data_IF_883536164197
#
_entry.id   IF_883536164197
#
_cell.length_a   1.000
_cell.length_b   1.000
_cell.length_c   1.000
_cell.angle_alpha   90.00
_cell.angle_beta   90.00
_cell.angle_gamma   90.00
#
_symmetry.space_group_name_H-M   'P 1'
#
loop_
_entity.id
_entity.type
_entity.pdbx_description
1 polymer ?
#
# COMPACT_ATOMS: atom_id res chain seq x y z
N UNK A 1 6.50 27.89 5.88
CA UNK A 1 5.47 28.28 5.43
C UNK A 1 5.35 26.84 4.49
N UNK A 2 4.22 26.41 5.09
CA UNK A 2 4.07 24.97 5.10
C UNK A 2 3.47 25.02 3.07
N UNK A 3 4.29 24.99 2.47
CA UNK A 3 4.13 25.09 0.64
C UNK A 3 2.63 23.55 0.60
N UNK A 4 1.60 24.17 0.06
CA UNK A 4 0.45 23.05 0.12
C UNK A 4 1.06 23.08 -2.07
N UNK A 5 0.68 21.43 -2.05
CA UNK A 5 0.93 20.95 -3.34
C UNK A 5 0.07 20.41 -4.24
N UNK A 6 -0.68 20.00 -5.07
CA UNK A 6 -1.63 18.84 -5.95
C UNK A 6 -0.34 17.92 -5.58
N UNK A 7 -1.28 16.69 -5.11
CA UNK A 7 -0.50 15.49 -5.58
C UNK A 7 -1.46 14.08 -5.81
N UNK A 8 -1.82 14.53 -6.73
CA UNK A 8 -3.07 13.54 -7.98
C UNK A 8 -2.46 12.36 -8.21
N UNK A 9 -1.46 12.64 -9.24
CA UNK A 9 -0.79 11.70 -9.60
C UNK A 9 -0.36 10.25 -8.55
N UNK A 10 0.90 11.05 -7.61
CA UNK A 10 0.94 9.63 -6.14
C UNK A 10 -0.35 9.35 -5.78
N UNK A 11 -1.47 9.70 -5.45
CA UNK A 11 -2.69 9.47 -4.67
C UNK A 11 -3.27 8.47 -5.83
N UNK A 12 -3.44 8.90 -7.04
CA UNK A 12 -3.79 8.30 -8.17
C UNK A 12 -2.99 6.26 -8.52
N UNK A 13 -1.79 6.62 -8.01
CA UNK A 13 -0.63 5.66 -8.50
C UNK A 13 -0.67 4.80 -7.07
N UNK A 14 -1.26 5.38 -6.29
CA UNK A 14 -1.95 4.16 -4.78
C UNK A 14 -2.96 3.40 -4.80
N UNK A 15 -4.12 5.00 -5.08
CA UNK A 15 -5.38 3.48 -5.50
C UNK A 15 -5.27 3.12 -6.22
N UNK A 16 -4.72 2.93 -7.76
CA UNK A 16 -4.75 2.03 -8.53
C UNK A 16 -3.83 0.96 -7.78
N UNK A 17 -2.44 1.02 -7.26
CA UNK A 17 -2.01 -0.44 -7.02
C UNK A 17 -3.02 -1.24 -6.30
N UNK A 18 -3.70 -0.29 -5.05
CA UNK A 18 -4.84 -0.85 -4.21
C UNK A 18 -5.96 -1.35 -4.92
N UNK A 19 -6.35 -1.29 -5.36
CA UNK A 19 -7.21 -1.52 -6.53
C UNK A 19 -7.08 -3.35 -6.98
N UNK A 20 -6.04 -3.50 -7.38
CA UNK A 20 -5.54 -4.83 -7.85
C UNK A 20 -5.28 -5.83 -6.18
N UNK A 21 -6.11 -6.25 -5.74
CA UNK A 21 -6.03 -6.79 -4.52
C UNK A 21 -4.92 -8.22 -4.26
N UNK A 22 -4.75 -9.36 -5.16
CA UNK A 22 -3.81 -10.10 -5.50
C UNK A 22 -2.19 -9.56 -5.36
N UNK A 23 -2.13 -8.13 -6.45
CA UNK A 23 -0.80 -7.62 -6.12
C UNK A 23 -0.54 -6.92 -5.26
N UNK A 24 -1.29 -6.52 -4.75
CA UNK A 24 -1.35 -5.93 -2.71
C UNK A 24 -1.19 -6.81 -2.10
N UNK A 25 -1.56 -8.09 -1.81
CA UNK A 25 -1.22 -9.40 -0.96
C UNK A 25 0.20 -9.43 -1.10
N UNK A 26 0.80 -9.83 -2.79
CA UNK A 26 1.61 -10.37 -3.01
C UNK A 26 3.54 -9.62 -2.36
N UNK A 27 2.95 -8.40 -2.70
CA UNK A 27 3.69 -6.95 -2.08
C UNK A 27 4.04 -7.13 -0.90
N UNK A 28 2.70 -7.59 0.07
CA UNK A 28 2.60 -7.45 1.39
C UNK A 28 3.33 -8.17 2.21
N UNK A 29 3.28 -9.34 1.56
CA UNK A 29 3.85 -10.65 1.95
C UNK A 29 5.14 -10.84 2.08
N UNK A 30 5.52 -9.96 0.93
CA UNK A 30 7.11 -9.80 0.83
C UNK A 30 7.59 -9.05 1.38
N UNK A 31 6.86 -7.82 1.75
CA UNK A 31 7.35 -6.63 3.05
C UNK A 31 7.76 -7.54 4.32
N UNK A 32 6.38 -8.01 4.84
CA UNK A 32 6.62 -9.03 5.31
C UNK A 32 7.62 -9.84 6.20
N UNK A 33 7.54 -10.91 5.23
CA UNK A 33 8.99 -12.00 4.97
C UNK A 33 10.18 -11.31 4.92
N UNK A 34 10.51 -10.25 4.37
CA UNK A 34 11.60 -9.61 4.58
C UNK A 34 11.65 -8.83 5.78
N UNK A 35 11.15 -8.31 6.16
CA UNK A 35 10.63 -7.54 7.76
C UNK A 35 11.15 -8.75 9.30
N UNK A 36 10.48 -9.94 8.58
CA UNK A 36 11.26 -10.89 9.24
C UNK A 36 12.44 -11.16 9.31
N UNK A 37 12.68 -11.67 8.08
CA UNK A 37 13.95 -12.28 8.30
C UNK A 37 15.24 -11.17 8.36
N UNK A 38 15.54 -9.88 8.48
CA UNK A 38 15.99 -9.00 9.07
C UNK A 38 15.43 -9.33 10.72
N UNK A 39 15.60 -10.22 11.23
CA UNK A 39 15.15 -10.23 12.93
C UNK A 39 14.37 -9.36 13.34
N UNK A 40 13.64 -8.04 12.55
CA UNK A 40 12.36 -7.46 13.01
C UNK A 40 10.99 -7.88 13.55
N UNK A 41 10.38 -7.76 14.68
CA UNK A 41 8.85 -8.68 15.18
C UNK A 41 8.24 -6.85 14.66
N UNK A 42 6.81 -7.48 13.51
CA UNK A 42 6.13 -6.71 13.06
C UNK A 42 5.49 -6.07 14.73
N UNK A 43 4.91 -4.69 14.72
CA UNK A 43 4.14 -3.99 15.52
C UNK A 43 2.94 -5.19 15.69
N UNK A 44 2.14 -4.91 16.86
CA UNK A 44 0.59 -5.70 16.54
C UNK A 44 -0.15 -4.94 15.86
N UNK A 45 -0.18 -3.58 15.65
CA UNK A 45 -1.10 -2.85 14.68
C UNK A 45 -1.06 -3.04 13.13
N UNK A 46 0.68 -3.23 12.56
CA UNK A 46 1.15 -3.59 11.36
C UNK A 46 0.18 -4.96 10.82
N UNK A 47 1.23 -5.99 12.31
CA UNK A 47 0.34 -7.39 11.68
C UNK A 47 -1.00 -7.23 11.43
N UNK A 48 -1.92 -6.78 12.30
CA UNK A 48 -3.36 -6.69 12.53
C UNK A 48 -4.06 -5.72 10.95
N UNK A 49 -2.91 -4.56 10.36
CA UNK A 49 -2.82 -4.20 9.04
C UNK A 49 -3.08 -5.41 7.99
N UNK A 50 -1.74 -5.92 7.85
CA UNK A 50 -1.37 -7.31 6.96
C UNK A 50 -2.67 -8.43 7.05
N UNK A 51 -3.18 -8.67 8.33
CA UNK A 51 -4.26 -9.67 8.02
C UNK A 51 -5.64 -9.39 7.89
N UNK A 52 -6.43 -8.11 7.85
CA UNK A 52 -6.98 -7.58 7.02
C UNK A 52 -7.11 -7.38 5.68
N UNK A 53 -5.88 -6.89 5.52
CA UNK A 53 -5.70 -7.36 3.68
C UNK A 53 -5.68 -8.49 2.78
N UNK A 54 -5.43 -9.76 3.90
CA UNK A 54 -6.08 -11.08 3.44
C UNK A 54 -7.52 -11.32 3.72
N UNK A 55 -8.10 -10.93 4.97
CA UNK A 55 -9.38 -10.92 5.10
C UNK A 55 -10.43 -10.59 3.97
N UNK A 56 -9.96 -8.88 3.53
CA UNK A 56 -10.34 -8.29 2.23
C UNK A 56 -10.59 -8.95 1.07
N UNK A 57 -9.53 -9.88 0.72
CA UNK A 57 -9.32 -10.41 -0.58
C UNK A 57 -10.86 -11.53 -0.20
N UNK A 58 -11.38 -11.99 0.12
CA UNK A 58 -12.14 -12.65 0.69
C UNK A 58 -13.64 -12.41 0.71
N UNK A 59 -13.51 -11.11 1.02
CA UNK A 59 -14.66 -9.98 0.55
C UNK A 59 -15.17 -9.62 -0.22
N UNK A 60 -16.77 -9.78 -0.83
CA UNK A 60 -17.57 -8.65 -1.83
C UNK A 60 -17.68 -7.34 -1.30
N UNK A 61 -17.04 -6.68 -2.24
CA UNK A 61 -17.01 -4.81 -2.24
C UNK A 61 -18.05 -4.57 -2.72
N UNK A 62 -18.90 -3.53 -2.39
CA UNK A 62 -20.19 -3.30 -3.95
C UNK A 62 -19.87 -2.40 -4.61
N UNK A 63 -17.96 -1.99 -4.60
CA UNK A 63 -17.44 -0.90 -5.64
C UNK A 63 -16.35 -1.00 -6.02
N UNK A 64 -15.25 -1.08 -6.43
CA UNK A 64 -14.14 -0.98 -6.64
C UNK A 64 -13.23 0.42 -5.97
N UNK A 65 -13.62 1.34 -6.11
CA UNK A 65 -13.01 2.57 -5.24
C UNK A 65 -13.25 1.97 -3.53
N UNK A 66 -14.17 1.92 -3.18
CA UNK A 66 -14.12 1.42 -1.53
C UNK A 66 -13.40 0.08 -1.44
N UNK A 67 -12.97 -0.70 -2.31
CA UNK A 67 -12.02 -1.84 -2.15
C UNK A 67 -10.47 -1.35 -2.27
N UNK A 68 -10.45 -0.61 -3.18
CA UNK A 68 -9.02 0.29 -3.36
C UNK A 68 -8.52 1.50 -2.13
N UNK A 69 -9.73 1.72 -1.76
CA UNK A 69 -9.46 2.96 -0.25
C UNK A 69 -8.68 1.81 0.74
N UNK A 70 -9.78 1.05 1.31
CA UNK A 70 -9.19 0.20 2.58
C UNK A 70 -8.19 -0.77 2.33
N UNK A 71 -7.91 -1.39 1.16
CA UNK A 71 -6.48 -1.95 0.70
C UNK A 71 -5.32 -0.52 0.73
N UNK A 72 -5.75 0.79 0.39
CA UNK A 72 -4.23 1.77 0.83
C UNK A 72 -4.41 1.88 2.29
N UNK A 73 -5.43 2.45 3.00
CA UNK A 73 -5.87 2.51 3.98
C UNK A 73 -4.24 1.21 5.09
N UNK A 74 -5.01 0.20 5.06
CA UNK A 74 -4.23 -1.32 5.80
C UNK A 74 -2.82 -0.83 5.09
N UNK A 75 -2.38 -0.49 3.60
CA UNK A 75 -1.17 -0.56 3.20
C UNK A 75 -0.32 0.56 3.86
N UNK A 76 -0.79 1.62 4.22
CA UNK A 76 -0.08 2.93 4.95
C UNK A 76 -0.29 2.57 6.07
N UNK A 77 -0.96 1.47 7.23
CA UNK A 77 -0.87 1.24 8.01
C UNK A 77 0.23 0.15 8.46
N UNK A 78 0.53 -1.06 7.57
CA UNK A 78 1.40 -1.91 7.78
C UNK A 78 3.05 -1.37 7.11
N UNK A 79 3.05 -0.42 6.32
CA UNK A 79 4.31 0.30 6.32
C UNK A 79 4.38 0.91 7.44
N UNK A 80 3.81 1.73 7.89
CA UNK A 80 3.75 2.96 8.37
C UNK A 80 4.99 4.10 8.56
N UNK A 81 4.90 4.78 9.85
CA UNK A 81 5.68 6.22 9.58
C UNK A 81 4.81 7.06 8.39
N UNK A 82 3.46 7.07 8.34
CA UNK A 82 3.38 7.57 7.23
C UNK A 82 1.61 7.99 8.57
N UNK A 83 1.79 9.31 9.38
CA UNK A 83 0.52 9.36 10.22
C UNK A 83 -0.51 10.31 9.40
N UNK A 84 0.26 11.41 8.66
CA UNK A 84 -0.55 12.33 7.87
C UNK A 84 -0.92 11.83 6.75
N UNK A 85 -0.46 10.76 5.74
CA UNK A 85 -1.37 10.01 5.19
C UNK A 85 -1.75 8.89 5.47
N UNK A 86 -2.19 9.18 6.38
CA UNK A 86 -3.35 7.83 7.50
C UNK A 86 -4.96 8.53 7.36
N UNK A 87 -4.17 9.76 8.23
CA UNK A 87 -5.28 10.53 8.45
C UNK A 87 -5.63 10.94 7.29
N UNK A 88 -5.59 11.44 6.42
CA UNK A 88 -5.56 12.15 4.95
C UNK A 88 -6.64 10.80 4.33
N UNK A 89 -6.06 9.51 4.48
CA UNK A 89 -6.95 8.60 3.69
C UNK A 89 -8.13 8.09 4.58
N UNK A 90 -8.03 8.20 5.64
CA UNK A 90 -9.10 7.72 6.88
C UNK A 90 -10.13 8.64 6.44
N UNK A 91 -10.22 9.67 6.13
CA UNK A 91 -11.06 10.88 6.12
C UNK A 91 -11.92 11.17 4.81
N UNK A 92 -11.71 10.07 3.80
CA UNK A 92 -11.66 10.12 2.12
C UNK A 92 -13.29 9.41 2.20
N UNK A 93 -14.83 10.07 1.86
CA UNK A 93 -16.00 9.54 1.60
C UNK A 93 -15.72 8.96 0.05
N UNK A 94 -15.84 7.58 0.16
CA UNK A 94 -15.82 7.25 -1.48
C UNK A 94 -16.68 7.46 -2.79
N UNK A 95 -17.77 8.24 -1.79
CA UNK A 95 -18.39 9.29 -3.16
C UNK A 95 -17.45 10.00 -3.42
N UNK A 96 -16.27 11.09 -2.47
CA UNK A 96 -15.51 11.96 -3.18
C UNK A 96 -14.69 11.66 -3.35
N UNK A 97 -14.21 10.86 -3.94
CA UNK A 97 -12.74 10.49 -4.40
C UNK A 97 -12.27 11.13 -5.68
N UNK A 98 -12.87 11.59 -6.30
CA UNK A 98 -12.28 12.68 -7.42
C UNK A 98 -12.29 13.78 -6.93
N UNK A 99 -12.46 14.46 -6.32
CA UNK A 99 -12.03 15.80 -4.98
C UNK A 99 -10.91 15.55 -4.48
N UNK A 100 -10.69 14.29 -3.68
CA UNK A 100 -9.42 14.09 -2.72
C UNK A 100 -8.18 14.14 -3.48
N UNK A 101 -8.58 13.37 -5.30
CA UNK A 101 -7.52 13.44 -6.03
C UNK A 101 -6.66 15.04 -6.03
N UNK A 102 -7.70 15.68 -6.51
CA UNK A 102 -7.28 17.13 -6.73
C UNK A 102 -6.97 17.88 -5.78
N UNK A 103 -7.27 17.39 -4.28
CA UNK A 103 -6.88 18.16 -3.16
C UNK A 103 -5.52 18.45 -3.26
N UNK A 104 -4.88 19.27 -3.08
CA UNK A 104 -3.68 20.27 -2.25
C UNK A 104 -3.45 19.27 -1.13
N UNK A 105 -2.39 19.15 -0.39
CA UNK A 105 -1.85 18.48 0.13
C UNK A 105 -0.35 18.93 0.98
N UNK A 106 -0.04 19.04 1.91
CA UNK A 106 0.98 19.68 2.81
C UNK A 106 2.40 18.72 2.17
N UNK A 107 3.60 19.41 2.23
CA UNK A 107 4.56 18.76 2.35
C UNK A 107 5.36 17.40 3.19
N UNK A 108 4.64 17.36 4.27
CA UNK A 108 4.88 16.04 4.92
C UNK A 108 3.97 14.95 4.36
N UNK A 109 2.77 15.18 3.91
CA UNK A 109 2.03 14.02 3.26
C UNK A 109 3.08 13.44 1.85
N UNK A 110 3.30 14.32 0.86
CA UNK A 110 3.92 14.88 -0.04
C UNK A 110 5.22 13.35 0.57
N UNK A 111 6.29 13.79 1.34
CA UNK A 111 7.35 12.74 1.71
C UNK A 111 6.79 11.52 1.74
N UNK A 112 5.46 11.51 3.05
CA UNK A 112 5.29 10.11 3.15
C UNK A 112 4.22 9.20 2.15
N UNK A 113 3.56 9.79 1.26
CA UNK A 113 3.05 9.00 -0.13
C UNK A 113 4.04 8.96 -0.64
N UNK A 114 5.55 9.25 -1.14
CA UNK A 114 6.50 9.24 -2.20
C UNK A 114 7.42 7.75 -0.91
N UNK A 115 7.39 8.28 -0.33
CA UNK A 115 7.98 6.70 0.71
C UNK A 115 7.73 5.93 0.86
N UNK A 116 6.05 5.28 1.32
CA UNK A 116 5.34 4.50 0.57
C UNK A 116 5.09 4.06 -0.96
N UNK A 117 5.07 4.61 -1.64
CA UNK A 117 4.99 4.25 -3.56
C UNK A 117 6.45 3.39 -3.36
N UNK A 118 7.61 4.07 -2.70
CA UNK A 118 8.84 3.39 -3.03
C UNK A 118 9.07 2.38 -2.23
N UNK A 119 8.56 1.98 -1.18
CA UNK A 119 8.38 0.55 -0.58
C UNK A 119 7.66 0.03 -1.30
N UNK A 120 6.61 0.49 -1.90
CA UNK A 120 5.79 -0.79 -3.12
C UNK A 120 6.59 -1.37 -4.19
N UNK A 121 7.17 -0.35 -4.53
CA UNK A 121 7.67 -0.52 -6.20
C UNK A 121 9.25 -1.32 -6.22
N UNK A 122 9.92 -1.27 -4.51
CA UNK A 122 11.25 -1.78 -4.17
C UNK A 122 10.81 -3.35 -3.84
N UNK A 123 9.53 -3.45 -3.61
CA UNK A 123 8.90 -4.68 -2.76
C UNK A 123 8.32 -5.83 -4.02
N UNK A 124 7.78 -5.22 -5.21
CA UNK A 124 7.38 -6.15 -5.85
C UNK A 124 8.48 -5.71 -7.10
N UNK A 125 9.85 -5.05 -7.41
CA UNK A 125 10.53 -5.12 -8.15
C UNK A 125 11.13 -6.67 -7.32
N UNK A 126 11.75 -6.83 -6.38
CA UNK A 126 12.14 -7.73 -5.57
C UNK A 126 11.51 -8.82 -5.39
N UNK A 127 9.84 -9.02 -5.32
CA UNK A 127 9.19 -10.17 -5.38
C UNK A 127 8.75 -11.00 -6.48
N UNK A 128 8.91 -9.92 -7.65
CA UNK A 128 9.19 -10.47 -9.18
C UNK A 128 10.58 -11.17 -9.71
N UNK A 129 11.65 -10.84 -8.82
CA UNK A 129 12.38 -11.23 -9.24
C UNK A 129 13.12 -12.48 -8.31
N UNK A 130 12.31 -12.74 -6.83
CA UNK A 130 12.35 -13.54 -6.32
C UNK A 130 11.31 -15.10 -7.45
N UNK A 131 10.12 -14.82 -7.72
CA UNK A 131 9.35 -15.69 -8.43
C UNK A 131 10.10 -16.28 -9.42
N UNK A 132 11.13 -15.40 -10.37
CA UNK A 132 12.00 -15.74 -11.64
C UNK A 132 13.07 -16.64 -11.12
N UNK A 133 13.53 -16.45 -9.85
CA UNK A 133 14.64 -17.32 -9.60
C UNK A 133 13.85 -18.79 -9.04
N UNK A 134 12.87 -18.80 -8.20
CA UNK A 134 12.37 -19.92 -7.40
C UNK A 134 12.02 -20.88 -9.25
N UNK A 135 11.46 -20.21 -10.52
CA UNK A 135 10.88 -21.05 -11.48
C UNK A 135 12.23 -21.45 -12.13
N UNK A 136 13.28 -20.56 -12.25
CA UNK A 136 14.26 -21.21 -13.17
C UNK A 136 15.23 -22.36 -11.85
N UNK A 137 15.25 -22.75 -11.13
CA UNK A 137 15.53 -23.66 -10.28
C UNK A 137 14.42 -25.29 -10.76
N UNK A 138 12.91 -25.04 -10.53
CA UNK A 138 12.34 -25.46 -10.33
C UNK A 138 12.27 -26.47 -12.04
N UNK A 139 13.20 -25.45 -12.92
CA UNK A 139 13.77 -26.25 -14.46
C UNK A 139 14.53 -27.09 -14.26
N UNK A 140 14.99 -27.08 -13.71
CA UNK A 140 16.64 -28.31 -13.74
C UNK A 140 16.67 -29.25 -12.83
N UNK A 141 15.16 -30.23 -13.40
CA UNK A 141 15.05 -31.44 -12.89
C UNK A 141 14.40 -32.62 -14.01
#
# INVERSE_FOLDING_TARGET
MNKTKNFEIEKKRLLDFASHPEETVDVLTYMRQNSLAGGHTLSKRREDAYQRILCIMHERFGSPDVLAKMNAIHLITFVGKCPHLFNRFSMIDSTHLSDFLKQSESDEFGKEINYLLSQIESAKTLSRNNATKTQVFSSIC
#
